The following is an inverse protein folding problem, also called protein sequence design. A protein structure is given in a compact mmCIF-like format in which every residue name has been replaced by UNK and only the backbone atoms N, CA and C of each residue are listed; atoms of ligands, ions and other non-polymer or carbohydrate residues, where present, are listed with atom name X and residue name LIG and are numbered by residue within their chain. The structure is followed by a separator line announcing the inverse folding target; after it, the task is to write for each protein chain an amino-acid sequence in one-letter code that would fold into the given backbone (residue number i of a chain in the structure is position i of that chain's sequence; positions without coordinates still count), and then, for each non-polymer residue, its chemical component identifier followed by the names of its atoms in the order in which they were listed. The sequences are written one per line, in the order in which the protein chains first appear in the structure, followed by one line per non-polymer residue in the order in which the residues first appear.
data_IF_689779706551
#
_entry.id   IF_689779706551
#
_cell.length_a   1.000
_cell.length_b   1.000
_cell.length_c   1.000
_cell.angle_alpha   90.00
_cell.angle_beta   90.00
_cell.angle_gamma   90.00
#
_symmetry.space_group_name_H-M   'P 1'
#
loop_
_entity.id
_entity.type
_entity.pdbx_description
1 polymer ?
#
# COMPACT_ATOMS: atom_id res chain seq x y z
N UNK A 1 18.80 36.84 -51.29
CA UNK A 1 19.99 35.70 -50.87
C UNK A 1 19.60 36.24 -49.25
N UNK A 2 18.73 36.03 -48.55
CA UNK A 2 18.47 36.11 -46.97
C UNK A 2 19.15 35.27 -45.60
N UNK A 3 20.06 35.29 -45.48
CA UNK A 3 21.04 34.49 -44.14
C UNK A 3 19.73 34.54 -42.89
N UNK A 4 19.66 33.04 -42.71
CA UNK A 4 18.87 33.00 -41.25
C UNK A 4 20.03 32.61 -40.57
N UNK A 5 20.45 33.63 -39.47
CA UNK A 5 20.96 33.44 -38.63
C UNK A 5 20.54 33.10 -37.44
N UNK A 6 20.60 31.23 -37.17
CA UNK A 6 20.29 30.96 -35.84
C UNK A 6 21.21 30.97 -34.49
N UNK A 7 20.13 31.78 -33.79
CA UNK A 7 20.82 32.58 -32.59
C UNK A 7 20.79 31.11 -31.66
N UNK A 8 21.88 30.17 -31.44
CA UNK A 8 22.08 29.32 -31.04
C UNK A 8 22.24 29.70 -29.30
N UNK A 9 21.05 29.61 -28.42
CA UNK A 9 20.96 29.24 -27.10
C UNK A 9 22.13 28.91 -26.27
N UNK A 10 22.92 29.02 -25.76
CA UNK A 10 24.07 28.84 -24.82
C UNK A 10 23.30 28.81 -23.45
N UNK A 11 22.63 27.68 -23.33
CA UNK A 11 21.92 26.87 -22.08
C UNK A 11 23.25 26.49 -21.32
N UNK A 12 23.77 27.43 -20.56
CA UNK A 12 24.97 27.22 -19.63
C UNK A 12 23.98 26.36 -18.35
N UNK A 13 24.24 24.73 -18.37
CA UNK A 13 23.85 24.19 -17.40
C UNK A 13 24.95 24.08 -16.62
N UNK A 14 25.30 24.89 -16.00
CA UNK A 14 25.95 24.94 -14.55
C UNK A 14 25.12 23.84 -13.48
N UNK A 15 25.69 22.98 -13.31
CA UNK A 15 25.11 21.43 -12.33
C UNK A 15 25.97 21.95 -11.19
N UNK A 16 25.42 22.90 -10.23
CA UNK A 16 25.27 23.59 -8.86
C UNK A 16 24.68 22.23 -8.55
N UNK A 17 25.34 21.24 -8.04
CA UNK A 17 25.21 20.93 -6.38
C UNK A 17 25.20 21.73 -5.51
N UNK A 18 24.22 22.33 -5.54
CA UNK A 18 24.09 22.87 -4.03
C UNK A 18 23.75 22.13 -3.07
N UNK A 19 25.21 22.15 -2.14
CA UNK A 19 24.80 21.25 -1.01
C UNK A 19 22.92 21.33 -0.58
N UNK A 20 22.71 20.38 -0.52
CA UNK A 20 20.83 20.87 -0.57
C UNK A 20 20.56 20.67 0.71
N UNK A 21 20.02 22.51 0.80
CA UNK A 21 19.73 22.22 2.33
C UNK A 21 18.56 21.29 2.70
N UNK A 22 18.78 20.87 3.44
CA UNK A 22 17.71 19.79 4.25
C UNK A 22 16.21 20.50 3.99
N UNK A 23 15.44 19.61 3.77
CA UNK A 23 13.93 20.13 3.68
C UNK A 23 13.53 20.90 5.15
N UNK A 24 14.14 22.05 5.51
CA UNK A 24 14.00 22.64 6.83
C UNK A 24 12.54 23.08 6.86
N UNK A 25 11.66 22.23 7.43
CA UNK A 25 10.26 22.33 7.18
C UNK A 25 9.16 21.23 6.87
N UNK A 26 9.58 20.09 7.19
CA UNK A 26 8.55 19.15 6.48
C UNK A 26 7.78 19.17 7.93
N UNK A 27 6.38 18.89 7.88
CA UNK A 27 5.55 18.46 9.03
C UNK A 27 6.10 17.47 9.51
N UNK A 28 6.49 17.43 10.83
CA UNK A 28 6.70 15.89 11.17
C UNK A 28 5.22 15.62 12.53
N UNK A 29 5.26 14.11 12.28
CA UNK A 29 4.49 13.53 13.63
C UNK A 29 4.72 12.30 14.12
N UNK A 30 4.26 12.22 15.24
CA UNK A 30 4.66 10.73 15.77
C UNK A 30 3.68 10.00 15.31
N UNK A 31 4.17 8.60 15.18
CA UNK A 31 3.40 7.77 14.97
C UNK A 31 2.30 7.57 15.44
N UNK A 32 2.06 7.72 17.17
CA UNK A 32 0.92 7.71 17.92
C UNK A 32 -0.44 8.86 17.42
N UNK A 33 -0.38 9.60 17.23
CA UNK A 33 -0.65 10.62 16.66
C UNK A 33 -1.57 10.45 14.82
N UNK A 34 -0.53 10.06 14.10
CA UNK A 34 -1.00 9.39 13.08
C UNK A 34 -1.44 8.41 13.03
N UNK A 35 -1.54 7.29 13.51
CA UNK A 35 -2.31 5.94 13.66
C UNK A 35 -3.31 6.50 14.71
N UNK A 36 -3.51 7.64 15.30
CA UNK A 36 -5.24 7.91 16.32
C UNK A 36 -5.66 8.92 15.20
N UNK A 37 -5.14 8.87 13.76
CA UNK A 37 -6.17 9.37 12.79
C UNK A 37 -6.74 8.39 11.54
N UNK A 38 -5.96 7.27 11.68
CA UNK A 38 -7.11 5.93 11.10
C UNK A 38 -7.88 5.96 12.19
N UNK A 39 -9.09 5.33 10.83
CA UNK A 39 -10.27 4.71 11.82
C UNK A 39 -9.94 3.65 13.39
N UNK A 40 -10.95 4.21 14.20
CA UNK A 40 -10.81 3.39 14.99
C UNK A 40 -10.05 1.84 15.71
N UNK A 41 -10.77 1.23 14.33
CA UNK A 41 -10.68 -0.31 14.21
C UNK A 41 -9.00 -0.52 14.35
N UNK A 42 -8.33 0.05 13.21
CA UNK A 42 -7.21 0.34 12.37
C UNK A 42 -5.69 0.56 13.21
N UNK A 43 -5.73 1.09 14.61
CA UNK A 43 -5.32 1.77 15.78
C UNK A 43 -3.87 0.90 15.98
N UNK A 44 -4.32 -0.70 16.25
CA UNK A 44 -3.36 -1.65 16.64
C UNK A 44 -3.00 -2.24 15.00
N UNK A 45 -3.55 -2.31 14.14
CA UNK A 45 -3.10 -2.10 12.72
C UNK A 45 -1.72 -1.04 12.28
N UNK A 46 -2.23 -0.24 12.55
CA UNK A 46 -1.40 0.96 12.36
C UNK A 46 0.15 0.78 13.02
N UNK A 47 -0.21 0.69 14.66
CA UNK A 47 1.13 0.21 15.41
C UNK A 47 2.23 -0.72 14.66
N UNK A 48 1.43 -1.52 14.29
CA UNK A 48 2.25 -3.21 14.24
C UNK A 48 2.64 -2.64 12.56
N UNK A 49 1.87 -1.70 11.65
CA UNK A 49 2.31 -1.59 10.35
C UNK A 49 3.72 -0.86 10.71
N UNK A 50 3.63 0.05 11.49
CA UNK A 50 4.64 1.31 11.17
C UNK A 50 5.63 0.36 12.76
N UNK A 51 5.44 -0.37 13.05
CA UNK A 51 6.52 -0.90 14.34
C UNK A 51 8.15 -0.64 13.86
N UNK A 52 8.85 -0.73 12.53
CA UNK A 52 9.79 -0.51 11.96
C UNK A 52 10.18 1.26 11.57
N UNK A 53 9.38 2.00 11.97
CA UNK A 53 9.33 3.53 11.70
C UNK A 53 9.93 3.68 12.77
N UNK A 54 10.26 5.35 12.60
CA UNK A 54 10.95 6.05 13.59
C UNK A 54 9.75 6.53 14.62
N UNK A 55 9.53 6.77 16.15
CA UNK A 55 8.58 7.39 16.71
C UNK A 55 8.04 8.85 16.39
N UNK A 56 9.03 9.50 15.72
CA UNK A 56 8.43 10.77 14.86
C UNK A 56 9.36 10.96 13.44
N UNK A 57 8.20 11.18 12.70
CA UNK A 57 8.71 11.26 11.19
C UNK A 57 8.03 12.36 10.50
N UNK A 58 8.59 12.52 8.86
CA UNK A 58 7.54 13.69 7.68
C UNK A 58 6.30 12.66 7.92
N UNK A 59 5.29 13.62 7.63
CA UNK A 59 4.08 12.67 7.62
C UNK A 59 3.67 12.21 6.31
N UNK A 60 4.45 12.16 5.09
CA UNK A 60 4.78 11.23 4.59
C UNK A 60 5.24 9.66 4.31
N UNK A 61 6.12 9.72 5.26
CA UNK A 61 7.19 8.76 5.50
C UNK A 61 5.88 7.50 6.27
N UNK A 62 4.99 7.63 7.08
CA UNK A 62 3.87 6.67 7.75
C UNK A 62 3.18 6.15 6.46
N UNK A 63 2.61 6.70 5.61
CA UNK A 63 1.54 6.00 4.41
C UNK A 63 2.69 5.54 3.71
N UNK A 64 3.66 6.04 3.33
CA UNK A 64 4.87 5.43 2.19
C UNK A 64 5.78 3.59 2.68
N UNK A 65 5.32 3.80 4.01
CA UNK A 65 5.69 2.57 4.99
C UNK A 65 4.49 1.80 5.13
N UNK A 66 3.62 2.17 5.47
CA UNK A 66 2.00 0.85 5.02
C UNK A 66 1.78 0.74 3.51
N UNK A 67 1.91 1.47 3.02
CA UNK A 67 1.73 1.11 1.37
C UNK A 67 2.61 0.14 0.94
N UNK A 68 3.55 -0.28 1.04
CA UNK A 68 5.03 -0.92 1.08
C UNK A 68 4.74 -1.92 1.99
N UNK A 69 4.53 -1.93 3.04
CA UNK A 69 3.86 -3.02 3.91
C UNK A 69 2.37 -4.02 3.03
N UNK A 70 1.61 -3.02 2.77
CA UNK A 70 0.55 -3.26 2.14
C UNK A 70 0.66 -4.57 1.41
N UNK A 71 1.88 -3.90 0.21
CA UNK A 71 2.13 -4.66 -1.23
C UNK A 71 2.85 -5.54 -0.68
N UNK A 72 3.68 -6.00 -0.08
CA UNK A 72 4.63 -7.02 0.71
C UNK A 72 3.37 -7.81 0.86
N UNK A 73 2.66 -7.63 1.83
CA UNK A 73 1.43 -8.91 2.42
C UNK A 73 0.38 -9.33 0.93
N UNK A 74 0.02 -8.64 0.16
CA UNK A 74 -0.35 -8.96 -1.07
C UNK A 74 0.08 -9.47 -1.88
N UNK A 75 1.44 -9.57 -2.03
CA UNK A 75 2.36 -10.59 -2.52
C UNK A 75 2.40 -11.75 -2.21
N UNK A 76 2.46 -11.96 -0.40
CA UNK A 76 2.45 -12.91 0.08
C UNK A 76 0.99 -13.85 0.00
N UNK A 77 -0.24 -13.46 0.16
CA UNK A 77 -1.33 -13.94 -0.05
C UNK A 77 -1.45 -14.34 -1.81
N UNK A 78 -1.05 -13.46 -2.74
CA UNK A 78 -1.00 -13.71 -3.94
C UNK A 78 -0.32 -15.19 -4.16
N UNK A 79 0.72 -15.14 -3.63
CA UNK A 79 1.46 -16.62 -3.73
C UNK A 79 0.70 -17.39 -2.65
N UNK A 80 -0.06 -17.27 -1.82
CA UNK A 80 -0.70 -18.66 -1.13
C UNK A 80 -1.78 -19.27 -1.76
N UNK A 81 -2.17 -18.04 -2.86
CA UNK A 81 -3.74 -18.67 -3.46
C UNK A 81 -3.13 -19.18 -4.82
N UNK A 82 -1.91 -19.03 -5.26
CA UNK A 82 -1.42 -19.84 -6.49
C UNK A 82 -0.57 -21.42 -5.97
N UNK A 83 -0.18 -21.49 -4.53
CA UNK A 83 -0.14 -22.28 -4.16
C UNK A 83 -1.54 -23.26 -3.80
N UNK A 84 -2.41 -22.85 -3.11
CA UNK A 84 -3.29 -23.71 -2.79
C UNK A 84 -4.17 -24.19 -4.44
N UNK A 85 -3.99 -23.11 -5.41
CA UNK A 85 -5.35 -23.41 -6.73
C UNK A 85 -4.20 -24.55 -7.05
N UNK A 86 -2.87 -24.61 -7.26
CA UNK A 86 -1.80 -25.59 -7.91
C UNK A 86 -1.59 -27.07 -7.21
N UNK A 87 -2.69 -26.99 -5.99
CA UNK A 87 -2.38 -28.60 -5.22
C UNK A 87 -3.86 -29.61 -5.45
N UNK A 88 -4.29 -29.33 -6.31
CA UNK A 88 -5.55 -30.29 -7.05
C UNK A 88 -6.26 -30.88 -6.18
N UNK A 89 -6.20 -30.37 -4.74
CA UNK A 89 -7.10 -30.99 -3.76
C UNK A 89 -8.17 -30.09 -3.10
N UNK A 90 -8.35 -28.78 -3.82
CA UNK A 90 -9.25 -28.24 -3.21
C UNK A 90 -10.37 -28.82 -3.94
N UNK A 91 -11.65 -28.98 -2.82
CA UNK A 91 -12.92 -29.28 -3.36
C UNK A 91 -13.46 -27.49 -4.29
N UNK A 92 -14.34 -28.30 -4.91
CA UNK A 92 -15.12 -26.99 -6.00
C UNK A 92 -15.74 -25.89 -5.47
N UNK A 93 -16.45 -25.83 -4.20
CA UNK A 93 -16.57 -24.14 -3.62
C UNK A 93 -15.32 -23.70 -3.59
N UNK A 94 -14.80 -23.98 -2.66
CA UNK A 94 -13.23 -23.75 -2.18
C UNK A 94 -12.61 -23.02 -3.03
N UNK A 95 -12.26 -23.57 -4.25
CA UNK A 95 -11.19 -23.82 -5.45
C UNK A 95 -12.07 -22.46 -6.10
N UNK A 96 -13.18 -22.45 -6.54
CA UNK A 96 -14.07 -21.11 -7.15
C UNK A 96 -13.96 -20.00 -6.39
N UNK A 97 -13.81 -20.07 -4.56
CA UNK A 97 -13.61 -19.11 -3.91
C UNK A 97 -12.42 -18.08 -3.74
N UNK A 98 -11.21 -19.39 -3.58
CA UNK A 98 -10.27 -18.85 -4.19
C UNK A 98 -9.06 -18.49 -5.21
N UNK A 99 -10.46 -19.32 -6.51
CA UNK A 99 -10.34 -18.44 -8.15
C UNK A 99 -10.65 -17.18 -8.12
N UNK A 100 -11.72 -16.97 -7.48
CA UNK A 100 -12.68 -15.38 -7.23
C UNK A 100 -11.49 -14.35 -7.11
N UNK A 101 -11.06 -15.11 -5.77
CA UNK A 101 -9.74 -13.90 -5.13
C UNK A 101 -8.69 -13.52 -5.66
N UNK A 102 -8.43 -14.35 -6.43
CA UNK A 102 -7.01 -14.68 -7.31
C UNK A 102 -7.56 -13.67 -8.76
N UNK A 103 -8.87 -13.34 -9.26
CA UNK A 103 -8.92 -12.72 -10.92
C UNK A 103 -9.31 -11.55 -9.94
N UNK A 104 -9.94 -11.14 -8.98
CA UNK A 104 -10.12 -10.03 -8.63
C UNK A 104 -9.15 -8.81 -8.06
N UNK A 105 -7.81 -9.62 -7.27
CA UNK A 105 -6.53 -9.33 -7.27
C UNK A 105 -5.63 -8.78 -8.57
N UNK A 106 -5.97 -9.62 -9.17
CA UNK A 106 -5.52 -9.13 -10.59
C UNK A 106 -6.29 -7.83 -11.44
N UNK A 107 -7.59 -7.66 -11.58
CA UNK A 107 -8.36 -6.91 -12.39
C UNK A 107 -8.55 -5.98 -11.64
N UNK A 108 -8.31 -5.25 -10.56
CA UNK A 108 -9.46 -4.22 -9.53
C UNK A 108 -8.15 -3.43 -9.15
N UNK A 109 -8.75 -2.37 -8.41
CA UNK A 109 -8.53 -1.70 -7.73
C UNK A 109 -7.92 -2.40 -6.27
N UNK A 110 -7.08 -2.34 -5.48
CA UNK A 110 -6.28 -3.28 -4.31
C UNK A 110 -7.70 -3.67 -3.33
N UNK A 111 -7.55 -2.37 -2.92
CA UNK A 111 -8.76 -2.44 -1.88
C UNK A 111 -9.93 -2.90 -2.18
N UNK A 112 -10.58 -2.78 -3.53
CA UNK A 112 -11.84 -3.70 -3.86
C UNK A 112 -11.72 -4.88 -3.78
N UNK A 113 -10.69 -5.53 -4.71
CA UNK A 113 -10.20 -6.24 -4.70
C UNK A 113 -10.51 -7.61 -3.69
N UNK A 114 -9.55 -7.17 -2.33
CA UNK A 114 -9.46 -7.41 -1.37
C UNK A 114 -10.58 -7.72 -0.53
N UNK A 115 -11.38 -6.45 -0.33
CA UNK A 115 -12.59 -6.46 0.26
C UNK A 115 -13.80 -7.85 -0.45
N UNK A 116 -13.67 -7.46 -1.57
CA UNK A 116 -14.55 -8.69 -2.50
C UNK A 116 -14.22 -10.14 -1.97
N UNK A 117 -12.72 -10.66 -2.27
CA UNK A 117 -12.18 -11.88 -1.57
C UNK A 117 -12.91 -11.93 -0.29
N UNK A 118 -12.48 -10.98 0.69
CA UNK A 118 -12.93 -11.13 1.96
C UNK A 118 -14.75 -11.18 2.26
N UNK A 119 -15.03 -10.76 1.24
CA UNK A 119 -16.61 -11.01 1.81
C UNK A 119 -16.68 -12.41 1.39
N UNK A 120 -16.34 -12.83 -0.18
CA UNK A 120 -16.50 -14.44 -0.09
C UNK A 120 -15.90 -15.27 0.75
N UNK A 121 -14.67 -15.34 1.10
CA UNK A 121 -14.22 -16.39 2.03
C UNK A 121 -14.97 -16.32 3.90
N UNK A 122 -15.58 -14.79 4.34
CA UNK A 122 -16.75 -14.55 5.37
C UNK A 122 -17.48 -16.14 5.32
N UNK A 123 -18.15 -16.36 4.72
CA UNK A 123 -19.20 -17.17 4.95
C UNK A 123 -18.62 -18.64 5.33
N UNK A 124 -18.06 -19.55 4.06
CA UNK A 124 -17.86 -20.96 4.60
C UNK A 124 -16.48 -21.20 4.50
N UNK A 125 -15.37 -19.86 4.63
CA UNK A 125 -13.89 -20.59 4.32
C UNK A 125 -13.49 -19.90 5.26
N UNK A 126 -14.05 -19.18 6.31
CA UNK A 126 -13.42 -18.24 7.15
C UNK A 126 -12.32 -18.87 8.02
N UNK A 127 -12.61 -19.98 8.51
CA UNK A 127 -11.34 -21.21 8.92
C UNK A 127 -10.16 -21.16 7.91
N UNK A 128 -9.94 -20.85 7.09
CA UNK A 128 -8.64 -21.06 6.01
C UNK A 128 -8.27 -20.07 6.45
N UNK A 129 -6.73 -20.42 6.29
CA UNK A 129 -5.79 -19.45 6.49
C UNK A 129 -5.61 -18.36 6.15
N UNK A 130 -6.10 -18.23 4.81
CA UNK A 130 -6.36 -16.92 3.63
C UNK A 130 -7.44 -16.20 3.96
N UNK A 131 -8.18 -16.73 4.35
CA UNK A 131 -8.97 -15.57 5.26
C UNK A 131 -8.51 -14.54 6.35
N UNK A 132 -7.68 -15.25 6.68
CA UNK A 132 -6.60 -14.55 8.18
C UNK A 132 -5.81 -13.62 6.79
N UNK A 133 -4.96 -14.04 5.93
CA UNK A 133 -4.39 -12.63 5.39
C UNK A 133 -4.86 -11.96 4.42
N UNK A 134 -6.19 -12.35 3.99
CA UNK A 134 -7.14 -11.18 2.61
C UNK A 134 -7.61 -10.23 4.28
N UNK A 135 -8.08 -10.84 5.26
CA UNK A 135 -8.58 -9.70 6.34
C UNK A 135 -6.63 -8.67 6.89
N UNK A 136 -6.00 -9.23 7.12
CA UNK A 136 -4.81 -9.03 7.33
C UNK A 136 -4.29 -7.51 6.31
N UNK A 137 -4.57 -8.21 5.05
CA UNK A 137 -4.37 -7.10 3.70
C UNK A 137 -5.60 -5.75 3.55
N UNK A 138 -6.85 -6.33 4.08
CA UNK A 138 -7.74 -5.48 3.91
C UNK A 138 -7.54 -4.48 5.38
N UNK A 139 -7.08 -4.89 6.40
CA UNK A 139 -6.87 -4.23 7.67
C UNK A 139 -5.25 -3.01 7.50
N UNK A 140 -4.54 -3.57 6.08
CA UNK A 140 -3.61 -2.63 6.06
C UNK A 140 -3.67 -1.56 5.15
N UNK A 141 -4.39 -1.98 4.03
CA UNK A 141 -4.71 -0.80 2.48
C UNK A 141 -5.71 0.20 3.23
N UNK A 142 -6.79 -0.07 4.00
CA UNK A 142 -7.28 0.90 4.94
C UNK A 142 -6.15 1.35 5.71
N UNK A 143 -5.33 0.98 6.66
CA UNK A 143 -4.00 2.09 7.40
C UNK A 143 -3.36 3.23 6.32
N UNK A 144 -2.72 2.29 5.03
CA UNK A 144 -2.37 3.09 3.81
C UNK A 144 -3.42 4.62 3.39
N UNK A 145 -4.10 4.30 3.70
CA UNK A 145 -5.45 5.01 2.78
C UNK A 145 -5.43 6.25 4.01
N UNK A 146 -5.83 6.13 5.13
CA UNK A 146 -6.26 6.62 5.91
C UNK A 146 -5.22 7.38 6.35
N UNK A 147 -3.88 7.03 6.38
CA UNK A 147 -2.42 7.65 6.41
C UNK A 147 -2.24 9.01 5.26
N UNK A 148 -2.89 8.38 4.13
CA UNK A 148 -2.37 9.14 3.00
C UNK A 148 -3.57 10.50 2.83
N UNK A 149 -4.56 9.90 3.31
CA UNK A 149 -5.73 11.28 3.76
C UNK A 149 -5.28 12.20 4.89
N UNK A 150 -4.04 11.69 5.68
CA UNK A 150 -3.56 13.09 6.10
C UNK A 150 -2.56 13.73 5.64
N UNK A 151 -1.96 13.64 4.53
CA UNK A 151 -1.12 14.54 3.91
C UNK A 151 -2.08 15.52 3.01
N UNK A 152 -3.27 15.25 2.72
CA UNK A 152 -3.82 16.11 1.59
C UNK A 152 -4.82 16.97 2.35
N UNK A 153 -4.81 17.07 3.65
CA UNK A 153 -5.33 17.84 4.27
C UNK A 153 -4.66 18.53 5.08
N UNK A 154 -3.60 18.48 5.04
CA UNK A 154 -2.14 19.58 5.37
C UNK A 154 -2.04 20.88 4.25
#
# INVERSE_FOLDING_TARGET
MRTFVLATILVSQAMVFTAGAACDNVPSTKMEYACRACHSNWYHVCRDALQSAPDAAEVSTYPLIATRKANLKYSDTMNEITMMLGVGILPGEEREAISHCKEKQEYMDALTAIRSCLNRLHGSFRSLPLYGMVAADFALTGVANDLEALINVG
#
